data_IF_532999883873
#
_entry.id   IF_532999883873
#
_cell.length_a   1.000
_cell.length_b   1.000
_cell.length_c   1.000
_cell.angle_alpha   90.00
_cell.angle_beta   90.00
_cell.angle_gamma   90.00
#
_symmetry.space_group_name_H-M   'P 1'
#
loop_
_entity.id
_entity.type
_entity.pdbx_description
1 polymer ?
#
# COMPACT_ATOMS: atom_id res chain seq x y z
N UNK A 1 5.95 14.48 18.80
CA UNK A 1 6.72 13.15 18.86
C UNK A 1 8.55 13.44 18.24
N UNK A 2 9.04 12.88 18.72
CA UNK A 2 10.07 13.04 18.09
C UNK A 2 10.41 12.42 16.48
N UNK A 3 10.91 12.70 15.38
CA UNK A 3 10.41 11.92 14.35
C UNK A 3 11.94 11.13 14.16
N UNK A 4 11.58 9.83 14.11
CA UNK A 4 12.62 8.75 14.14
C UNK A 4 12.83 8.05 12.67
N UNK A 5 14.38 8.11 12.39
CA UNK A 5 14.77 8.39 11.05
C UNK A 5 15.23 6.77 10.73
N UNK A 6 14.97 5.40 10.39
CA UNK A 6 15.42 4.40 10.29
C UNK A 6 16.14 4.29 9.20
N UNK A 7 17.84 4.25 9.70
CA UNK A 7 18.90 3.55 8.24
C UNK A 7 19.13 2.32 8.17
N UNK A 8 18.50 1.18 8.92
CA UNK A 8 18.67 -0.01 8.80
C UNK A 8 18.49 0.15 7.52
N UNK A 9 19.40 -1.16 6.71
CA UNK A 9 18.98 -2.12 5.35
C UNK A 9 17.70 -2.44 4.99
N UNK A 10 16.90 -2.37 6.11
CA UNK A 10 15.54 -2.57 6.30
C UNK A 10 15.03 -3.50 7.52
N UNK A 11 14.07 -3.55 7.74
CA UNK A 11 12.61 -2.33 7.00
C UNK A 11 13.04 -0.81 6.93
N UNK A 12 12.30 -0.08 6.43
CA UNK A 12 12.47 1.64 6.08
C UNK A 12 11.23 1.89 6.63
N UNK A 13 11.05 3.18 7.06
CA UNK A 13 10.00 4.18 6.92
C UNK A 13 8.76 4.01 6.48
N UNK A 14 7.62 4.06 6.40
CA UNK A 14 6.69 4.00 5.80
C UNK A 14 6.46 5.09 5.55
N UNK A 15 6.01 5.41 3.67
CA UNK A 15 5.48 6.87 3.61
C UNK A 15 4.47 7.31 4.26
N UNK A 16 4.18 8.76 4.37
CA UNK A 16 3.07 9.01 5.40
C UNK A 16 1.84 9.15 4.58
N UNK A 17 1.57 9.26 3.41
CA UNK A 17 0.63 8.94 2.21
C UNK A 17 -0.02 7.24 2.85
N UNK A 18 0.83 6.49 2.80
CA UNK A 18 0.51 4.88 3.39
C UNK A 18 0.00 4.79 4.50
N UNK A 19 0.69 5.31 4.92
CA UNK A 19 0.29 5.42 6.87
C UNK A 19 -1.14 5.98 7.21
N UNK A 20 -1.02 6.85 6.00
CA UNK A 20 -2.69 7.44 6.52
C UNK A 20 -3.88 6.80 5.73
N UNK A 21 -3.51 6.13 4.53
CA UNK A 21 -4.31 5.18 3.73
C UNK A 21 -4.69 3.51 4.64
N UNK A 22 -3.59 3.37 5.40
CA UNK A 22 -3.73 1.96 6.29
C UNK A 22 -4.09 2.49 7.48
N UNK A 23 -4.49 3.77 7.76
CA UNK A 23 -4.85 4.15 9.32
C UNK A 23 -7.28 3.96 9.14
N UNK A 24 -7.01 3.67 7.60
CA UNK A 24 -8.88 3.45 7.15
C UNK A 24 -9.55 2.15 7.32
N UNK A 25 -10.75 2.28 7.81
CA UNK A 25 -11.64 1.32 8.32
C UNK A 25 -11.15 0.01 7.03
N UNK A 26 -11.08 -1.28 7.77
CA UNK A 26 -11.00 -2.45 7.28
C UNK A 26 -12.38 -2.58 5.97
N UNK A 27 -11.94 -3.41 4.27
CA UNK A 27 -12.79 -3.06 3.86
C UNK A 27 -13.44 -4.76 3.19
N UNK A 28 -14.25 -5.51 3.41
CA UNK A 28 -14.85 -6.87 3.00
C UNK A 28 -14.52 -7.31 2.03
N UNK A 29 -13.94 -8.26 2.20
CA UNK A 29 -12.74 -8.81 0.85
C UNK A 29 -13.87 -9.83 -0.56
N UNK A 30 -15.50 -9.46 -0.04
CA UNK A 30 -16.34 -9.72 -1.07
C UNK A 30 -17.07 -8.46 -1.80
N UNK A 31 -16.99 -7.25 -0.83
CA UNK A 31 -17.66 -6.63 -1.50
C UNK A 31 -16.98 -6.13 -3.22
N UNK A 32 -17.65 -5.27 -3.56
CA UNK A 32 -17.47 -4.99 -4.93
C UNK A 32 -15.99 -3.71 -4.88
N UNK A 33 -16.38 -3.08 -3.82
CA UNK A 33 -15.08 -2.12 -3.32
C UNK A 33 -14.06 -3.00 -3.67
N UNK A 34 -13.27 -3.70 -2.86
CA UNK A 34 -12.45 -4.82 -2.50
C UNK A 34 -11.87 -5.15 -3.82
N UNK A 35 -13.04 -6.07 -4.86
CA UNK A 35 -12.89 -6.41 -6.07
C UNK A 35 -11.85 -5.08 -6.98
N UNK A 36 -12.44 -4.19 -6.44
CA UNK A 36 -12.08 -2.75 -7.11
C UNK A 36 -10.82 -2.88 -7.19
N UNK A 37 -10.43 -2.22 -5.87
CA UNK A 37 -8.97 -2.05 -5.06
C UNK A 37 -7.96 -3.01 -5.63
N UNK A 38 -8.44 -4.06 -5.69
CA UNK A 38 -6.92 -5.59 -5.53
C UNK A 38 -7.08 -5.24 -7.68
N UNK A 39 -7.89 -5.45 -8.19
CA UNK A 39 -7.74 -4.96 -9.51
C UNK A 39 -6.41 -4.27 -9.82
N UNK A 40 -7.14 -2.78 -9.71
CA UNK A 40 -6.12 -1.46 -9.49
C UNK A 40 -4.64 -2.26 -9.24
N UNK A 41 -4.63 -2.62 -7.89
CA UNK A 41 -3.04 -3.19 -7.64
C UNK A 41 -2.19 -4.34 -8.69
N UNK A 42 -3.58 -5.13 -9.15
CA UNK A 42 -2.75 -6.12 -9.81
C UNK A 42 -2.39 -5.47 -11.34
N UNK A 43 -3.09 -4.24 -12.09
CA UNK A 43 -2.12 -3.88 -12.74
C UNK A 43 -1.63 -3.14 -12.67
N UNK A 44 -1.32 -2.02 -11.25
CA UNK A 44 -0.26 -1.49 -10.95
C UNK A 44 0.87 -2.52 -10.86
N UNK A 45 0.92 -3.52 -10.42
CA UNK A 45 1.98 -4.07 -10.43
C UNK A 45 2.23 -5.31 -11.90
N UNK A 46 1.91 -5.45 -12.35
CA UNK A 46 2.04 -5.40 -14.43
C UNK A 46 3.29 -4.57 -14.58
N UNK A 47 2.37 -2.92 -14.68
CA UNK A 47 3.19 -1.82 -14.89
C UNK A 47 4.41 -2.04 -14.16
N UNK A 48 4.58 -1.66 -12.89
CA UNK A 48 6.04 -1.93 -12.03
C UNK A 48 6.96 -3.51 -12.58
N UNK A 49 6.77 -4.34 -12.83
CA UNK A 49 7.04 -5.94 -12.98
C UNK A 49 7.42 -5.74 -14.68
N UNK A 50 7.42 -4.58 -15.26
CA UNK A 50 6.94 -4.57 -16.61
C UNK A 50 6.60 -5.88 -17.38
N UNK A 51 5.70 -6.49 -16.98
CA UNK A 51 5.44 -7.41 -17.75
C UNK A 51 3.75 -7.35 -19.11
N UNK A 52 3.52 -5.90 -19.17
CA UNK A 52 2.65 -5.07 -19.79
C UNK A 52 3.50 -3.91 -19.96
#
# INVERSE_FOLDING_TARGET
MKKKYLLASGPTPVPEHVALEMSQPMVHHRTPQFSKIFGEAAEAAKYLFQTQ
#
